data_IF_783686020066
#
_entry.id   IF_783686020066
#
_cell.length_a   1.000
_cell.length_b   1.000
_cell.length_c   1.000
_cell.angle_alpha   90.00
_cell.angle_beta   90.00
_cell.angle_gamma   90.00
#
_symmetry.space_group_name_H-M   'P 1'
#
loop_
_entity.id
_entity.type
_entity.pdbx_description
1 polymer ?
#
# COMPACT_ATOMS: atom_id res chain seq x y z
N UNK A 1 14.20 14.19 15.38
CA UNK A 1 13.22 12.93 16.34
C UNK A 1 12.61 14.21 16.80
N UNK A 2 12.35 15.31 16.97
CA UNK A 2 11.01 16.07 17.17
C UNK A 2 10.21 15.61 16.47
N UNK A 3 10.69 16.76 15.28
CA UNK A 3 9.88 16.22 14.16
C UNK A 3 9.41 15.24 13.58
N UNK A 4 10.52 14.06 13.60
CA UNK A 4 10.14 12.94 13.07
C UNK A 4 8.69 12.45 13.77
N UNK A 5 8.79 12.37 15.27
CA UNK A 5 7.31 12.26 16.04
C UNK A 5 6.34 12.90 15.73
N UNK A 6 6.43 13.98 15.37
CA UNK A 6 5.57 15.13 15.09
C UNK A 6 4.70 14.73 13.77
N UNK A 7 5.61 14.38 12.50
CA UNK A 7 5.07 13.75 11.64
C UNK A 7 4.26 12.44 11.95
N UNK A 8 4.48 11.78 12.31
CA UNK A 8 4.20 10.25 12.66
C UNK A 8 2.70 10.40 13.38
N UNK A 9 2.87 11.31 14.65
CA UNK A 9 1.81 12.17 15.24
C UNK A 9 0.49 12.18 14.70
N UNK A 10 0.64 13.48 13.65
CA UNK A 10 -0.13 14.19 13.18
C UNK A 10 -0.55 13.13 12.05
N UNK A 11 0.12 12.40 11.23
CA UNK A 11 -0.78 11.45 10.28
C UNK A 11 -1.66 10.90 10.89
N UNK A 12 -1.34 10.11 11.98
CA UNK A 12 -1.98 9.62 13.08
C UNK A 12 -3.22 9.84 13.83
N UNK A 13 -3.56 11.16 13.73
CA UNK A 13 -4.52 12.32 14.10
C UNK A 13 -5.27 12.91 12.86
N UNK A 14 -4.98 12.32 11.85
CA UNK A 14 -5.81 13.01 10.74
C UNK A 14 -5.33 14.27 10.12
N UNK A 15 -4.53 14.75 10.53
CA UNK A 15 -4.14 15.85 10.32
C UNK A 15 -2.74 15.80 9.22
N UNK A 16 -3.22 14.63 8.14
CA UNK A 16 -2.47 14.53 7.78
C UNK A 16 -1.35 16.04 6.06
N UNK A 17 -2.30 16.37 6.31
CA UNK A 17 -2.02 18.16 5.17
C UNK A 17 -0.95 18.75 6.32
N UNK A 18 -1.25 18.96 7.68
CA UNK A 18 0.00 19.55 8.34
C UNK A 18 1.10 19.34 8.66
N UNK A 19 0.91 17.63 8.23
CA UNK A 19 2.04 16.66 8.54
C UNK A 19 2.89 16.56 7.12
N UNK A 20 2.49 16.92 6.11
CA UNK A 20 3.03 16.86 4.93
C UNK A 20 3.53 18.25 4.29
N UNK A 21 3.25 19.05 5.09
CA UNK A 21 3.29 20.74 5.04
C UNK A 21 5.06 20.73 6.00
N UNK A 22 4.91 20.31 6.90
CA UNK A 22 5.69 20.74 8.13
C UNK A 22 6.78 19.57 7.18
N UNK A 23 7.06 18.16 6.83
CA UNK A 23 7.93 17.75 6.44
C UNK A 23 8.14 18.47 4.91
N UNK A 24 7.47 18.85 4.31
CA UNK A 24 7.97 19.38 2.85
C UNK A 24 9.01 20.63 3.77
N UNK A 25 8.46 21.36 4.40
CA UNK A 25 9.16 22.68 5.10
C UNK A 25 10.94 22.26 5.31
N UNK A 26 10.73 21.12 6.39
CA UNK A 26 12.10 20.25 6.82
C UNK A 26 13.09 20.01 5.34
N UNK A 27 13.01 19.10 4.71
CA UNK A 27 12.97 18.87 3.40
C UNK A 27 13.98 19.79 2.53
N UNK A 28 13.12 21.31 2.49
CA UNK A 28 13.34 22.44 1.97
C UNK A 28 14.80 22.81 2.66
N UNK A 29 14.43 23.17 4.10
CA UNK A 29 15.29 23.42 4.74
C UNK A 29 16.71 22.92 5.42
N UNK A 30 16.67 21.58 4.33
CA UNK A 30 18.06 20.76 4.77
C UNK A 30 18.34 20.62 3.24
N UNK A 31 18.29 21.43 2.53
CA UNK A 31 18.28 21.67 0.86
C UNK A 31 18.05 20.99 0.24
N UNK A 32 16.72 20.47 0.27
CA UNK A 32 16.16 19.28 -1.14
C UNK A 32 15.46 20.20 -1.62
N UNK A 33 15.79 20.26 -2.94
CA UNK A 33 14.10 20.64 -4.03
C UNK A 33 13.28 20.26 -3.80
N UNK A 34 11.94 20.40 -3.59
CA UNK A 34 10.80 20.03 -3.17
C UNK A 34 9.88 20.70 -4.37
N UNK A 35 9.25 20.15 -5.43
CA UNK A 35 8.13 21.13 -5.84
C UNK A 35 6.64 20.88 -4.88
N UNK A 36 6.27 22.41 -4.78
CA UNK A 36 5.31 22.64 -3.36
C UNK A 36 4.29 23.42 -3.92
N UNK A 37 2.99 22.97 -5.12
CA UNK A 37 2.17 21.76 -4.96
C UNK A 37 3.17 21.12 -5.59
N UNK A 38 2.60 19.65 -5.40
CA UNK A 38 3.05 18.82 -6.21
C UNK A 38 2.83 18.59 -7.87
N UNK A 39 3.42 18.09 -8.88
CA UNK A 39 3.09 18.79 -10.64
C UNK A 39 2.06 17.65 -10.84
N UNK A 40 1.12 17.84 -11.73
CA UNK A 40 0.10 16.32 -12.25
C UNK A 40 0.76 15.27 -12.62
N UNK A 41 0.64 14.34 -11.87
CA UNK A 41 1.09 13.03 -12.59
C UNK A 41 1.49 12.55 -13.87
N UNK A 42 1.23 13.71 -14.70
CA UNK A 42 1.20 13.09 -16.23
C UNK A 42 3.28 14.28 -16.50
N UNK A 43 3.16 15.45 -15.56
CA UNK A 43 4.50 15.90 -15.52
C UNK A 43 5.20 15.20 -15.28
N UNK A 44 4.85 14.26 -14.53
CA UNK A 44 6.30 13.29 -13.88
C UNK A 44 6.85 12.17 -14.79
N UNK A 45 6.02 11.98 -15.94
CA UNK A 45 6.28 10.49 -16.95
C UNK A 45 7.57 10.44 -17.45
N UNK A 46 8.00 11.92 -17.95
CA UNK A 46 9.68 12.19 -18.26
C UNK A 46 10.55 11.75 -17.31
N UNK A 47 10.77 11.88 -15.78
CA UNK A 47 11.31 11.18 -14.93
C UNK A 47 11.40 10.37 -14.43
N UNK A 48 10.44 9.44 -14.75
CA UNK A 48 10.65 7.88 -14.38
C UNK A 48 10.28 7.41 -15.43
N UNK A 49 10.54 7.80 -17.19
CA UNK A 49 11.13 7.29 -17.88
C UNK A 49 12.39 7.06 -17.91
N UNK A 50 13.34 8.65 -17.53
CA UNK A 50 14.90 9.27 -17.00
C UNK A 50 15.29 7.80 -16.27
N UNK A 51 14.38 7.62 -15.30
CA UNK A 51 14.77 6.60 -13.87
C UNK A 51 14.79 5.38 -14.51
N UNK A 52 13.70 5.08 -15.10
CA UNK A 52 13.90 3.54 -15.65
C UNK A 52 15.35 3.41 -16.79
N UNK A 53 14.92 4.15 -17.58
CA UNK A 53 16.30 3.79 -18.48
C UNK A 53 17.87 3.51 -17.65
N UNK A 54 18.02 4.76 -17.09
CA UNK A 54 19.24 4.63 -15.87
C UNK A 54 19.24 3.62 -15.40
N UNK A 55 18.30 2.93 -14.28
CA UNK A 55 18.50 1.70 -13.78
C UNK A 55 18.27 0.98 -14.28
N UNK A 56 17.77 0.30 -15.52
CA UNK A 56 17.45 -0.56 -16.50
C UNK A 56 19.40 -1.18 -17.28
N UNK A 57 20.00 0.38 -17.28
CA UNK A 57 21.57 0.58 -17.71
C UNK A 57 22.56 0.01 -16.53
N UNK A 58 21.70 0.45 -15.18
CA UNK A 58 22.62 -0.25 -14.29
C UNK A 58 23.09 -1.65 -13.38
N UNK A 59 24.06 -1.77 -13.79
CA UNK A 59 24.05 -3.43 -12.48
C UNK A 59 23.42 -3.80 -11.47
N UNK A 60 23.07 -5.06 -11.42
CA UNK A 60 21.92 -4.91 -10.01
C UNK A 60 23.43 -4.65 -8.51
N UNK A 61 24.56 -5.49 -8.90
CA UNK A 61 25.81 -5.49 -8.43
C UNK A 61 26.59 -4.30 -8.06
N UNK A 62 25.87 -3.55 -9.52
CA UNK A 62 26.41 -2.02 -9.11
C UNK A 62 25.94 -1.08 -7.84
N UNK A 63 24.30 -1.00 -8.23
CA UNK A 63 23.44 -0.53 -7.21
C UNK A 63 23.59 -0.73 -5.77
N UNK A 64 24.03 -2.52 -5.75
CA UNK A 64 24.23 -3.22 -4.37
C UNK A 64 25.74 -2.08 -3.30
N UNK A 65 26.35 -1.94 -4.51
CA UNK A 65 27.51 -1.61 -4.13
C UNK A 65 28.03 -0.16 -4.06
N UNK A 66 26.94 0.53 -4.72
CA UNK A 66 27.16 2.04 -4.35
C UNK A 66 27.39 2.25 -2.76
N UNK A 67 28.49 3.41 -2.95
CA UNK A 67 28.59 3.70 -1.64
C UNK A 67 27.93 4.79 -0.43
N UNK A 68 27.72 4.57 0.59
CA UNK A 68 26.91 4.92 1.46
C UNK A 68 27.18 6.48 1.48
N UNK A 69 25.91 6.48 1.64
CA UNK A 69 25.48 7.69 1.94
C UNK A 69 25.87 8.41 3.49
N UNK A 70 27.06 9.12 3.24
CA UNK A 70 28.12 10.40 4.38
C UNK A 70 26.96 11.89 4.52
N UNK A 71 26.19 12.65 3.91
CA UNK A 71 26.17 13.36 4.28
C UNK A 71 24.81 13.91 5.33
N UNK A 72 24.81 13.87 6.89
CA UNK A 72 24.27 13.89 7.48
C UNK A 72 23.05 14.66 7.60
N UNK A 73 22.91 15.73 6.90
CA UNK A 73 21.71 16.57 6.47
C UNK A 73 20.89 15.95 5.00
N UNK A 74 21.69 14.99 4.51
CA UNK A 74 21.02 14.16 3.48
C UNK A 74 20.35 12.93 3.67
N UNK A 75 20.78 12.32 4.61
CA UNK A 75 20.63 11.25 5.43
C UNK A 75 19.57 11.64 6.38
N UNK A 76 19.08 12.88 6.84
CA UNK A 76 18.07 13.64 7.52
C UNK A 76 16.80 13.71 6.58
N UNK A 77 17.71 13.88 5.40
CA UNK A 77 16.14 14.57 4.40
C UNK A 77 15.26 13.14 3.69
N UNK A 78 16.05 11.78 3.54
CA UNK A 78 16.12 10.80 3.24
C UNK A 78 14.83 10.31 4.30
N UNK A 79 14.88 10.30 5.29
CA UNK A 79 14.12 9.68 6.84
C UNK A 79 12.83 10.41 6.70
N UNK A 80 12.83 11.84 6.15
CA UNK A 80 11.81 13.07 6.32
C UNK A 80 10.91 12.22 5.13
N UNK A 81 11.71 12.12 4.06
CA UNK A 81 11.06 12.30 2.71
C UNK A 81 10.32 10.64 3.14
N UNK A 82 10.93 9.53 3.61
CA UNK A 82 10.20 8.23 3.72
C UNK A 82 9.05 8.13 4.80
N UNK A 83 8.92 9.08 5.32
CA UNK A 83 8.21 9.40 6.59
C UNK A 83 6.60 9.90 5.81
N UNK A 84 6.91 10.69 4.93
CA UNK A 84 6.12 11.18 4.18
C UNK A 84 5.62 10.17 3.25
N UNK A 85 6.39 9.61 2.64
CA UNK A 85 6.23 8.94 1.17
C UNK A 85 4.97 7.98 1.72
N UNK A 86 5.57 6.86 3.11
CA UNK A 86 4.57 6.02 3.99
C UNK A 86 3.20 6.68 3.91
N UNK A 87 3.21 7.56 4.48
CA UNK A 87 2.11 9.01 4.93
C UNK A 87 0.86 8.73 3.61
N UNK A 88 1.59 9.01 2.62
CA UNK A 88 1.18 9.54 1.52
C UNK A 88 0.57 8.64 0.75
N UNK A 89 1.09 6.92 0.95
CA UNK A 89 0.69 5.87 0.16
C UNK A 89 -1.04 5.59 0.25
N UNK A 90 -1.39 5.70 1.45
CA UNK A 90 -2.66 5.34 1.15
C UNK A 90 -4.04 5.89 2.12
N UNK A 91 -3.28 7.08 2.25
CA UNK A 91 -4.00 8.00 3.08
C UNK A 91 -4.24 9.23 2.02
N UNK A 92 -4.72 10.40 2.23
CA UNK A 92 -5.11 11.57 1.10
C UNK A 92 -4.29 12.37 0.35
N UNK A 93 -4.28 12.96 -0.39
CA UNK A 93 -2.88 13.40 -1.43
C UNK A 93 -2.26 12.54 -1.84
N UNK A 94 -2.27 11.36 -2.54
CA UNK A 94 -1.46 10.31 -3.50
C UNK A 94 -1.03 10.75 -3.96
N UNK A 95 -1.29 12.22 -4.75
CA UNK A 95 -0.10 12.97 -5.57
C UNK A 95 1.16 13.32 -5.42
N UNK A 96 1.29 13.22 -4.20
CA UNK A 96 3.04 13.40 -3.38
C UNK A 96 3.78 12.29 -3.69
N UNK A 97 3.09 10.97 -3.71
CA UNK A 97 3.85 9.78 -3.13
C UNK A 97 4.61 9.31 -4.63
N UNK A 98 4.52 9.67 -5.78
CA UNK A 98 5.47 9.90 -7.30
C UNK A 98 6.10 10.78 -6.53
N UNK A 99 6.29 11.38 -6.44
CA UNK A 99 7.03 13.14 -5.99
C UNK A 99 8.31 12.93 -5.30
N UNK A 100 7.71 11.97 -4.04
CA UNK A 100 8.32 12.21 -2.67
C UNK A 100 9.52 10.61 -3.24
N UNK A 101 9.03 9.45 -3.99
CA UNK A 101 9.57 8.23 -4.70
C UNK A 101 10.41 8.69 -5.29
N UNK A 102 10.60 9.55 -6.32
CA UNK A 102 11.37 10.12 -7.53
C UNK A 102 12.35 11.04 -6.67
N UNK A 103 12.20 11.26 -6.19
CA UNK A 103 13.00 13.01 -5.13
C UNK A 103 14.20 11.40 -4.35
N UNK A 104 13.49 10.90 -3.51
CA UNK A 104 14.25 9.82 -2.82
C UNK A 104 15.32 8.83 -3.68
N UNK A 105 14.75 8.55 -4.70
CA UNK A 105 15.73 7.76 -5.74
C UNK A 105 16.70 9.15 -6.97
N UNK A 106 16.69 10.31 -6.84
CA UNK A 106 17.52 11.41 -7.09
C UNK A 106 18.36 11.52 -6.10
N UNK A 107 18.01 11.26 -5.09
CA UNK A 107 19.11 11.44 -3.70
C UNK A 107 19.70 10.53 -3.50
N UNK A 108 19.20 9.16 -3.59
CA UNK A 108 20.37 8.05 -3.75
C UNK A 108 21.25 7.46 -4.50
N UNK A 109 20.73 8.12 -5.64
CA UNK A 109 21.35 7.67 -7.29
C UNK A 109 22.68 9.07 -7.12
N UNK A 110 22.80 9.90 -6.56
CA UNK A 110 23.58 11.05 -6.27
C UNK A 110 24.43 11.06 -5.41
N UNK A 111 24.13 10.74 -4.26
CA UNK A 111 24.92 11.04 -3.18
C UNK A 111 25.17 9.50 -2.18
N UNK A 112 25.14 8.47 -2.91
CA UNK A 112 24.67 6.85 -2.53
C UNK A 112 23.74 6.18 -1.33
N UNK A 113 23.82 4.95 -1.05
CA UNK A 113 22.69 4.79 -0.46
C UNK A 113 22.67 4.83 0.52
N UNK A 114 21.68 4.93 1.67
CA UNK A 114 21.13 4.76 2.89
C UNK A 114 20.01 3.47 2.65
N UNK A 115 19.74 3.41 4.80
CA UNK A 115 18.56 2.51 4.97
C UNK A 115 17.45 2.84 4.14
N UNK A 116 16.67 4.28 3.96
CA UNK A 116 16.00 4.62 3.63
C UNK A 116 15.85 4.28 2.12
N UNK A 117 16.91 4.29 1.34
CA UNK A 117 17.19 3.93 -0.07
C UNK A 117 16.12 2.57 -0.25
N UNK A 118 16.16 1.30 0.58
CA UNK A 118 15.05 0.87 0.07
C UNK A 118 13.75 0.35 0.41
N UNK A 119 13.27 1.56 0.70
CA UNK A 119 11.88 2.12 0.53
C UNK A 119 11.83 2.97 -0.48
N UNK A 120 12.62 3.73 -0.82
CA UNK A 120 12.98 4.17 -2.63
C UNK A 120 12.67 3.13 -3.64
N UNK A 121 13.11 2.64 -4.02
CA UNK A 121 13.41 1.33 -4.69
C UNK A 121 12.49 0.39 -4.95
N UNK A 122 11.47 0.16 -3.57
CA UNK A 122 10.33 -0.65 -3.33
C UNK A 122 9.24 0.33 -4.40
N UNK A 123 9.22 1.74 -3.54
CA UNK A 123 8.33 2.17 -3.64
C UNK A 123 7.81 2.73 -5.49
N UNK A 124 9.71 2.78 -6.15
CA UNK A 124 9.99 3.07 -7.49
C UNK A 124 9.34 2.03 -7.95
N UNK A 125 9.52 0.59 -7.82
CA UNK A 125 9.10 -0.98 -8.27
C UNK A 125 7.27 -0.93 -8.50
N UNK A 126 7.00 -0.48 -7.42
CA UNK A 126 5.48 -0.16 -7.36
C UNK A 126 4.97 0.78 -8.15
N UNK A 127 5.74 1.88 -8.47
CA UNK A 127 5.07 2.81 -9.66
C UNK A 127 5.34 2.26 -11.01
N UNK A 128 5.96 1.64 -11.32
CA UNK A 128 6.85 0.76 -12.61
C UNK A 128 5.33 -0.19 -12.81
N UNK A 129 4.94 -0.87 -12.18
CA UNK A 129 4.31 -1.85 -11.76
C UNK A 129 2.94 -1.23 -12.66
N UNK A 130 2.44 -0.17 -11.95
CA UNK A 130 1.25 0.89 -12.08
C UNK A 130 1.33 0.90 -13.48
N UNK A 131 2.44 1.58 -14.11
CA UNK A 131 2.86 1.83 -15.43
C UNK A 131 2.64 0.16 -16.68
N UNK A 132 2.39 -0.51 -16.32
CA UNK A 132 2.41 -2.02 -17.07
C UNK A 132 4.08 -2.39 -17.12
N UNK A 133 5.07 -1.99 -16.45
CA UNK A 133 6.42 -2.11 -16.95
C UNK A 133 7.06 -3.87 -15.52
N UNK A 134 5.64 -4.80 -15.87
CA UNK A 134 6.15 -5.82 -15.13
C UNK A 134 7.83 -6.52 -14.08
N UNK A 135 8.35 -6.38 -15.87
CA UNK A 135 9.92 -6.93 -15.90
C UNK A 135 10.85 -6.69 -15.12
N UNK A 136 10.38 -5.07 -15.35
CA UNK A 136 11.45 -3.73 -14.44
C UNK A 136 11.09 -3.91 -13.58
N UNK A 137 10.04 -3.98 -12.96
CA UNK A 137 8.87 -3.62 -11.78
C UNK A 137 9.79 -5.06 -10.54
N UNK A 138 9.46 -5.94 -10.73
CA UNK A 138 9.79 -7.64 -10.21
C UNK A 138 11.52 -7.27 -9.93
N UNK A 139 12.59 -6.94 -10.96
CA UNK A 139 14.00 -6.78 -10.65
C UNK A 139 14.21 -5.44 -9.97
N UNK A 140 13.69 -4.27 -9.81
CA UNK A 140 13.96 -3.57 -8.99
C UNK A 140 13.51 -3.87 -7.57
N UNK A 141 12.18 -4.05 -7.36
CA UNK A 141 11.72 -4.60 -6.07
C UNK A 141 12.43 -5.72 -5.40
N UNK A 142 12.97 -6.80 -6.09
CA UNK A 142 13.91 -7.48 -5.61
C UNK A 142 15.02 -6.97 -5.13
N UNK A 143 16.10 -5.83 -5.76
CA UNK A 143 16.80 -5.19 -5.33
C UNK A 143 17.16 -4.40 -3.91
N UNK A 144 15.50 -3.85 -3.85
CA UNK A 144 15.22 -3.41 -2.49
C UNK A 144 15.12 -4.36 -1.82
N UNK A 145 14.68 -5.66 -1.51
CA UNK A 145 14.52 -6.73 -0.27
C UNK A 145 16.66 -6.76 -0.06
N UNK A 146 17.32 -7.05 -1.21
CA UNK A 146 18.85 -6.97 -1.10
C UNK A 146 19.53 -5.75 -0.29
N UNK A 147 19.09 -4.68 -0.76
CA UNK A 147 19.49 -3.35 0.08
C UNK A 147 18.46 -3.29 1.76
N UNK A 148 17.60 -3.99 1.75
CA UNK A 148 16.97 -4.30 3.44
C UNK A 148 18.28 -5.25 4.46
N UNK A 149 18.17 -6.66 3.75
CA UNK A 149 19.42 -6.96 4.16
C UNK A 149 20.53 -6.37 4.70
N UNK A 150 21.46 -6.15 3.54
CA UNK A 150 22.69 -5.29 3.56
C UNK A 150 22.67 -4.21 4.64
N UNK A 151 21.85 -3.50 4.48
CA UNK A 151 21.67 -2.75 5.96
C UNK A 151 20.98 -2.63 6.81
N UNK A 152 20.64 -4.42 7.15
CA UNK A 152 19.78 -5.09 8.13
C UNK A 152 18.78 -3.97 9.04
N UNK A 153 18.02 -2.87 7.78
CA UNK A 153 16.96 -2.10 8.02
C UNK A 153 15.60 -2.85 8.12
N UNK A 154 15.40 -3.73 8.64
CA UNK A 154 14.25 -4.64 9.31
C UNK A 154 12.84 -4.03 9.81
N UNK A 155 13.74 -2.94 10.12
CA UNK A 155 12.09 -1.70 10.39
C UNK A 155 11.75 -1.07 9.06
N UNK A 156 11.99 -1.32 8.31
CA UNK A 156 11.19 -1.69 7.24
C UNK A 156 11.03 -2.41 6.12
N UNK A 157 10.75 -3.87 6.55
CA UNK A 157 10.39 -5.16 6.12
C UNK A 157 8.84 -4.98 6.03
N UNK A 158 7.89 -4.44 7.06
CA UNK A 158 6.36 -3.90 6.76
C UNK A 158 6.14 -3.20 5.41
N UNK A 159 6.81 -2.09 5.07
CA UNK A 159 6.59 -1.21 4.39
C UNK A 159 6.61 -2.01 2.85
N UNK A 160 7.97 -2.76 3.06
CA UNK A 160 8.33 -3.42 1.67
C UNK A 160 7.55 -4.48 1.34
N UNK A 161 7.01 -4.85 1.95
CA UNK A 161 6.18 -6.32 1.90
C UNK A 161 4.89 -5.85 1.50
N UNK A 162 4.17 -4.87 1.72
CA UNK A 162 3.00 -3.75 0.85
C UNK A 162 3.60 -3.63 -0.36
N UNK A 163 4.59 -2.95 -0.53
CA UNK A 163 4.52 -1.89 -1.64
C UNK A 163 5.06 -3.33 -2.93
N UNK A 164 6.14 -3.60 -2.30
CA UNK A 164 6.75 -5.13 -3.25
C UNK A 164 6.58 -5.92 -3.47
N UNK A 165 6.02 -6.89 -2.66
CA UNK A 165 6.34 -8.01 -2.06
C UNK A 165 4.75 -8.36 -2.33
N UNK A 166 3.67 -7.56 -2.02
CA UNK A 166 2.47 -7.58 -2.66
C UNK A 166 2.25 -7.00 -4.02
N UNK A 167 2.76 -5.56 -4.12
CA UNK A 167 2.25 -4.85 -5.39
C UNK A 167 2.68 -5.02 -6.19
N UNK A 168 3.63 -6.18 -6.31
CA UNK A 168 4.49 -6.49 -8.09
C UNK A 168 5.17 -7.77 -7.75
N UNK A 169 5.41 -8.38 -6.71
CA UNK A 169 5.80 -9.91 -6.67
C UNK A 169 4.41 -11.23 -6.81
N UNK A 170 3.67 -10.39 -6.02
CA UNK A 170 2.63 -11.44 -5.94
C UNK A 170 1.97 -11.98 -6.90
N UNK A 171 1.96 -11.45 -8.30
CA UNK A 171 1.45 -11.76 -9.81
C UNK A 171 2.33 -12.59 -10.14
N UNK A 172 3.87 -13.19 -9.66
CA UNK A 172 4.45 -14.50 -9.66
C UNK A 172 4.97 -15.15 -9.17
N UNK A 173 4.17 -14.88 -7.45
CA UNK A 173 4.86 -15.52 -6.37
C UNK A 173 3.75 -16.85 -5.95
N UNK A 174 3.89 -17.84 -5.26
CA UNK A 174 3.37 -19.05 -4.85
C UNK A 174 2.16 -17.91 -3.38
N UNK A 175 0.89 -18.34 -3.63
CA UNK A 175 0.19 -17.56 -3.03
C UNK A 175 0.25 -17.73 -1.34
N UNK A 176 1.09 -18.75 -1.08
CA UNK A 176 1.27 -19.99 0.35
C UNK A 176 2.25 -19.09 0.82
N UNK A 177 3.39 -19.23 -0.22
CA UNK A 177 4.86 -18.53 0.07
C UNK A 177 4.14 -16.44 0.53
N UNK A 178 3.07 -15.89 -0.11
CA UNK A 178 2.78 -14.73 -0.14
C UNK A 178 1.69 -14.33 1.39
N UNK A 179 1.63 -15.24 1.75
CA UNK A 179 0.69 -15.36 2.76
C UNK A 179 1.93 -15.55 4.32
N UNK A 180 2.43 -16.28 4.51
CA UNK A 180 3.60 -16.68 5.36
C UNK A 180 4.65 -14.95 4.97
N UNK A 181 4.49 -14.61 3.76
CA UNK A 181 5.85 -13.07 3.95
C UNK A 181 5.00 -11.98 4.40
N UNK A 182 3.93 -12.12 4.29
CA UNK A 182 2.33 -11.19 4.70
C UNK A 182 2.45 -11.40 6.58
N UNK A 183 2.39 -12.42 6.89
CA UNK A 183 2.25 -12.87 8.12
C UNK A 183 3.34 -12.40 8.75
N UNK A 184 4.69 -12.66 8.63
CA UNK A 184 5.85 -12.38 9.25
C UNK A 184 6.21 -10.44 9.17
N UNK A 185 5.47 -10.07 7.88
CA UNK A 185 5.34 -8.35 8.12
C UNK A 185 5.41 -7.91 9.13
N UNK A 186 3.46 -8.52 9.01
CA UNK A 186 2.57 -7.99 9.91
C UNK A 186 3.37 -7.93 11.51
N UNK A 187 4.08 -9.33 11.95
CA UNK A 187 4.36 -9.45 13.06
C UNK A 187 6.41 -8.32 13.53
N UNK A 188 6.56 -8.34 12.07
CA UNK A 188 7.41 -7.11 12.52
C UNK A 188 7.00 -5.95 13.06
N UNK A 189 6.35 -5.56 12.14
CA UNK A 189 5.27 -4.64 12.25
C UNK A 189 4.89 -4.30 13.43
N UNK A 190 4.43 -5.06 14.17
CA UNK A 190 3.89 -4.96 15.64
C UNK A 190 5.53 -4.53 16.41
N UNK A 191 6.54 -5.35 15.81
CA UNK A 191 7.86 -5.49 17.12
C UNK A 191 8.01 -4.62 16.96
N UNK A 192 8.18 -3.03 15.85
CA UNK A 192 9.22 -1.99 15.69
C UNK A 192 8.10 -0.95 15.82
N UNK A 193 7.10 -1.18 16.36
CA UNK A 193 6.03 -0.28 16.37
C UNK A 193 5.62 0.46 15.17
N UNK A 194 5.03 -0.23 14.15
CA UNK A 194 4.79 0.38 12.44
C UNK A 194 3.31 -0.40 12.94
N UNK A 195 2.84 -0.13 13.24
CA UNK A 195 0.93 -0.36 13.25
C UNK A 195 0.52 -0.25 12.23
N UNK A 196 0.77 0.84 11.35
CA UNK A 196 -0.19 1.03 10.31
C UNK A 196 0.22 -0.04 8.94
N UNK A 197 1.59 -0.26 9.11
CA UNK A 197 1.69 -1.58 7.59
C UNK A 197 1.69 -2.50 8.32
N UNK A 198 1.71 -3.29 10.00
CA UNK A 198 1.15 -4.33 10.17
C UNK A 198 0.08 -4.27 9.83
N UNK A 199 -0.91 -3.31 10.41
CA UNK A 199 -2.26 -3.85 10.04
C UNK A 199 -2.85 -3.75 8.65
N UNK A 200 -2.07 -3.55 7.67
CA UNK A 200 -2.14 -3.55 6.23
C UNK A 200 -1.80 -4.83 5.83
N UNK A 201 -0.57 -5.89 6.40
CA UNK A 201 0.21 -6.71 6.36
C UNK A 201 -0.75 -7.66 6.75
N UNK A 202 -1.58 -7.50 7.85
CA UNK A 202 -2.62 -8.92 8.48
C UNK A 202 -3.92 -8.43 7.27
N UNK A 203 -4.16 -7.70 6.89
CA UNK A 203 -5.11 -7.54 6.02
C UNK A 203 -4.75 -8.18 4.49
N UNK A 204 -3.97 -8.58 4.20
CA UNK A 204 -3.19 -8.71 2.98
C UNK A 204 -3.25 -10.87 3.65
N UNK A 205 -2.75 -10.76 4.26
CA UNK A 205 -2.59 -12.11 4.75
C UNK A 205 -4.24 -12.99 4.88
N UNK A 206 -5.09 -11.90 5.06
CA UNK A 206 -6.80 -12.61 5.34
C UNK A 206 -7.00 -12.52 3.82
N UNK A 207 -6.96 -11.31 2.92
CA UNK A 207 -7.65 -11.56 1.59
C UNK A 207 -6.71 -12.50 0.61
N UNK A 208 -5.22 -13.09 0.97
CA UNK A 208 -4.64 -14.51 0.28
C UNK A 208 -4.96 -15.13 1.02
N UNK A 209 -5.98 -15.69 2.10
CA UNK A 209 -6.65 -16.91 2.68
C UNK A 209 -7.68 -16.97 2.07
N UNK A 210 -8.50 -16.25 1.66
CA UNK A 210 -9.91 -16.21 1.11
C UNK A 210 -9.24 -16.54 -0.45
N UNK A 211 -8.73 -15.82 -1.23
CA UNK A 211 -8.87 -16.20 -2.66
C UNK A 211 -8.25 -17.81 -2.54
N UNK A 212 -7.15 -18.33 -1.64
CA UNK A 212 -6.25 -19.37 -1.82
C UNK A 212 -7.68 -20.52 -1.22
N UNK A 213 -9.06 -20.04 -1.06
CA UNK A 213 -9.78 -21.56 -0.48
C UNK A 213 -9.49 -22.51 0.85
N UNK A 214 -9.14 -21.23 1.25
CA UNK A 214 -8.79 -22.08 3.17
C UNK A 214 -10.45 -22.18 3.76
N UNK A 215 -10.18 -22.92 4.58
CA UNK A 215 -11.43 -23.16 5.04
C UNK A 215 -12.24 -21.45 5.45
N UNK A 216 -13.31 -21.46 5.10
CA UNK A 216 -14.18 -20.68 5.15
C UNK A 216 -14.54 -20.27 7.07
N UNK A 217 -14.57 -21.46 7.65
CA UNK A 217 -14.73 -21.12 9.07
C UNK A 217 -13.46 -20.67 9.82
N UNK A 218 -12.13 -21.34 9.07
CA UNK A 218 -11.20 -21.00 9.87
C UNK A 218 -11.12 -19.63 9.43
N UNK A 219 -11.54 -18.96 8.75
CA UNK A 219 -10.84 -17.81 8.14
C UNK A 219 -11.78 -16.79 8.82
N UNK A 220 -13.19 -16.94 9.27
CA UNK A 220 -14.19 -15.85 9.51
C UNK A 220 -13.63 -15.98 11.01
N UNK A 221 -13.12 -16.56 11.90
CA UNK A 221 -12.29 -16.82 12.91
C UNK A 221 -11.24 -15.76 13.13
N UNK A 222 -10.35 -15.86 12.33
CA UNK A 222 -9.19 -14.97 11.91
C UNK A 222 -9.65 -13.37 11.45
N UNK A 223 -10.74 -13.47 10.46
CA UNK A 223 -10.95 -12.20 10.14
C UNK A 223 -11.99 -11.51 11.17
N UNK A 224 -12.34 -11.83 12.17
CA UNK A 224 -12.79 -11.35 13.65
C UNK A 224 -11.97 -10.84 14.72
N UNK A 225 -10.96 -11.44 14.80
CA UNK A 225 -9.68 -11.45 15.59
C UNK A 225 -8.90 -10.40 14.80
N UNK A 226 -8.29 -10.51 14.09
CA UNK A 226 -7.62 -8.99 12.98
C UNK A 226 -8.89 -8.08 13.37
N UNK A 227 -9.92 -8.27 12.61
CA UNK A 227 -10.69 -6.97 12.67
C UNK A 227 -10.66 -6.36 13.88
N UNK A 228 -11.32 -6.88 14.78
CA UNK A 228 -11.08 -6.27 16.33
C UNK A 228 -9.56 -5.45 16.45
N UNK A 229 -8.75 -6.09 16.61
CA UNK A 229 -7.32 -5.39 16.49
C UNK A 229 -7.44 -4.10 16.00
N UNK A 230 -7.53 -4.51 14.20
CA UNK A 230 -7.93 -3.00 13.66
C UNK A 230 -8.37 -1.57 14.29
N UNK A 231 -9.95 -2.22 14.61
CA UNK A 231 -10.07 -1.29 15.36
C UNK A 231 -9.73 -0.73 16.53
N UNK A 232 -9.18 -1.58 17.35
CA UNK A 232 -8.49 -1.33 19.03
C UNK A 232 -7.28 -0.24 18.42
N UNK A 233 -6.57 -0.29 17.20
CA UNK A 233 -5.45 0.30 17.15
C UNK A 233 -5.74 1.74 16.04
N UNK A 234 -7.32 1.59 16.41
CA UNK A 234 -7.55 2.38 14.98
C UNK A 234 -7.67 2.51 13.68
N UNK A 235 -6.74 1.53 13.07
CA UNK A 235 -7.04 1.14 11.90
C UNK A 235 -8.23 1.25 11.18
N UNK A 236 -8.98 2.33 10.46
CA UNK A 236 -9.77 2.26 9.88
C UNK A 236 -10.10 2.11 8.69
N UNK A 237 -8.96 2.42 7.87
CA UNK A 237 -9.08 2.01 6.43
C UNK A 237 -8.64 0.56 6.23
N UNK A 238 -7.59 -0.29 7.11
CA UNK A 238 -7.60 -1.87 7.46
C UNK A 238 -8.79 -2.59 7.83
N UNK A 239 -9.40 -1.85 8.47
CA UNK A 239 -10.74 -2.68 9.40
C UNK A 239 -11.76 -2.72 8.26
N UNK A 240 -12.05 -1.83 7.81
CA UNK A 240 -13.07 -1.71 6.52
C UNK A 240 -13.00 -2.62 5.79
N UNK A 241 -11.30 -2.77 4.99
CA UNK A 241 -11.40 -3.71 4.03
C UNK A 241 -11.43 -4.87 4.53
N UNK A 242 -10.96 -5.27 5.64
CA UNK A 242 -11.46 -6.73 6.49
C UNK A 242 -12.45 -6.82 6.66
N UNK A 243 -13.46 -5.58 7.09
CA UNK A 243 -14.61 -6.02 7.26
C UNK A 243 -15.89 -6.38 5.93
N UNK A 244 -15.52 -6.02 4.68
CA UNK A 244 -16.24 -6.72 3.48
C UNK A 244 -15.94 -7.93 3.39
N UNK A 245 -14.44 -8.41 3.53
CA UNK A 245 -14.32 -9.65 3.56
C UNK A 245 -15.05 -10.92 4.58
N UNK A 246 -15.15 -10.13 5.78
CA UNK A 246 -16.01 -10.89 6.90
C UNK A 246 -17.36 -11.01 6.70
N UNK A 247 -18.00 -9.93 5.84
CA UNK A 247 -19.36 -9.84 5.79
C UNK A 247 -19.53 -10.84 4.49
N UNK A 248 -18.89 -11.09 3.22
CA UNK A 248 -18.60 -12.06 2.33
C UNK A 248 -18.41 -13.29 2.44
N UNK A 249 -17.94 -13.62 3.62
CA UNK A 249 -17.12 -14.91 4.35
C UNK A 249 -18.67 -15.47 5.01
N UNK A 250 -18.87 -14.80 5.84
CA UNK A 250 -19.76 -15.05 6.86
C UNK A 250 -21.40 -15.71 5.80
N UNK A 251 -21.68 -14.65 4.72
CA UNK A 251 -22.39 -14.82 4.16
C UNK A 251 -22.53 -16.42 3.51
N UNK A 252 -21.40 -16.70 3.12
CA UNK A 252 -20.74 -18.21 2.35
C UNK A 252 -21.35 -19.11 2.92
N UNK A 253 -21.28 -19.13 4.58
CA UNK A 253 -21.07 -19.69 5.44
C UNK A 253 -22.66 -20.09 5.53
N UNK A 254 -23.43 -19.33 6.09
CA UNK A 254 -24.72 -18.95 6.27
C UNK A 254 -25.69 -19.70 5.89
N UNK A 255 -25.52 -20.19 4.81
CA UNK A 255 -26.52 -20.53 3.53
C UNK A 255 -27.74 -21.77 3.71
N UNK A 256 -28.72 -20.93 4.29
CA UNK A 256 -30.14 -21.68 4.30
C UNK A 256 -31.35 -20.78 3.87
N UNK A 257 -31.28 -19.92 3.02
CA UNK A 257 -31.97 -19.18 1.97
C UNK A 257 -31.49 -17.91 1.33
N UNK A 258 -31.09 -18.31 0.22
CA UNK A 258 -30.50 -17.27 -0.59
C UNK A 258 -30.71 -16.11 -1.00
N UNK A 259 -32.48 -16.11 -1.00
CA UNK A 259 -33.30 -15.18 -1.30
C UNK A 259 -33.40 -13.95 -0.82
N UNK A 260 -33.55 -14.06 0.59
CA UNK A 260 -33.70 -12.87 1.53
C UNK A 260 -32.25 -12.47 2.02
N UNK A 261 -31.41 -13.48 1.75
CA UNK A 261 -29.86 -12.86 2.15
C UNK A 261 -29.25 -11.66 1.10
N UNK A 262 -29.67 -12.07 -0.09
CA UNK A 262 -29.58 -10.98 -1.17
C UNK A 262 -30.06 -9.34 -1.07
N UNK A 263 -31.34 -9.61 -0.45
CA UNK A 263 -32.20 -8.24 -0.32
C UNK A 263 -31.16 -7.52 1.22
N UNK A 264 -30.77 -7.91 2.07
CA UNK A 264 -30.29 -7.57 3.33
C UNK A 264 -28.62 -7.25 2.93
N UNK A 265 -28.11 -7.55 1.90
CA UNK A 265 -26.60 -7.39 1.50
C UNK A 265 -26.69 -6.54 0.39
N UNK A 266 -27.25 -6.46 -0.14
CA UNK A 266 -27.89 -5.15 -0.96
C UNK A 266 -27.90 -4.13 -0.26
N UNK A 267 -28.72 -3.87 1.08
CA UNK A 267 -29.07 -2.71 1.81
C UNK A 267 -27.50 -2.25 2.18
N UNK A 268 -27.00 -3.62 3.19
CA UNK A 268 -25.62 -3.10 3.91
C UNK A 268 -24.50 -2.61 2.66
N UNK A 269 -24.62 -3.01 1.76
CA UNK A 269 -23.58 -3.10 0.45
C UNK A 269 -23.59 -1.28 0.35
N UNK A 270 -25.01 -0.81 0.05
CA UNK A 270 -25.24 0.71 -0.42
C UNK A 270 -24.69 1.56 1.00
N UNK A 271 -25.19 0.80 2.35
CA UNK A 271 -24.58 1.46 3.44
C UNK A 271 -23.12 1.80 3.41
N UNK A 272 -22.51 0.53 3.29
CA UNK A 272 -21.25 0.97 3.16
C UNK A 272 -20.43 1.68 2.43
N UNK A 273 -21.20 1.65 0.87
CA UNK A 273 -21.03 2.29 0.14
C UNK A 273 -21.01 3.86 -0.07
N UNK A 274 -22.29 4.27 0.57
CA UNK A 274 -22.37 5.67 0.89
C UNK A 274 -21.56 6.14 2.17
N UNK A 275 -20.80 5.47 3.02
CA UNK A 275 -19.84 6.04 3.98
C UNK A 275 -18.49 5.65 3.63
N UNK A 276 -18.52 5.00 2.57
CA UNK A 276 -16.94 5.23 1.94
C UNK A 276 -17.09 6.38 0.71
N UNK A 277 -17.94 6.68 -0.06
CA UNK A 277 -18.24 7.82 -0.87
C UNK A 277 -17.67 9.27 0.15
N UNK A 278 -18.44 9.19 1.61
CA UNK A 278 -18.48 10.42 2.38
C UNK A 278 -17.41 10.37 2.98
N UNK A 279 -16.32 9.51 3.03
CA UNK A 279 -15.13 9.47 3.21
C UNK A 279 -13.73 8.94 2.53
N UNK A 280 -14.45 9.61 1.22
CA UNK A 280 -13.67 9.79 -0.25
C UNK A 280 -12.26 8.45 0.13
N UNK A 281 -13.52 7.84 0.66
CA UNK A 281 -12.14 6.07 0.65
C UNK A 281 -12.49 5.26 -0.42
N UNK A 282 -11.33 6.04 -1.65
CA UNK A 282 -11.34 4.95 -3.10
C UNK A 282 -10.98 3.47 -2.91
N UNK A 283 -10.19 3.10 -1.55
CA UNK A 283 -9.86 1.54 -1.55
C UNK A 283 -10.61 0.93 -1.26
N UNK A 284 -11.33 1.56 -0.23
CA UNK A 284 -13.22 0.63 0.64
C UNK A 284 -14.09 0.88 -0.59
N UNK A 285 -13.96 1.87 -1.40
CA UNK A 285 -15.10 1.70 -2.66
C UNK A 285 -14.44 0.56 -3.56
N UNK A 286 -13.77 0.48 -4.10
CA UNK A 286 -13.61 -0.83 -4.82
C UNK A 286 -13.18 -2.10 -4.14
N UNK A 287 -12.92 -2.23 -2.66
CA UNK A 287 -13.45 -3.45 -2.05
C UNK A 287 -14.61 -4.40 -1.75
N UNK A 288 -15.46 -3.08 -1.99
CA UNK A 288 -17.04 -3.21 -1.51
C UNK A 288 -17.49 -3.78 -3.18
N UNK A 289 -17.09 -3.29 -4.38
CA UNK A 289 -17.10 -4.09 -5.86
C UNK A 289 -16.48 -5.62 -5.75
N UNK A 290 -14.85 -5.40 -5.79
CA UNK A 290 -14.56 -6.57 -5.46
C UNK A 290 -15.16 -7.79 -5.23
N UNK A 291 -15.26 -8.14 -3.71
CA UNK A 291 -15.78 -8.87 -2.82
C UNK A 291 -17.22 -9.23 -3.20
N UNK A 292 -18.38 -8.10 -3.33
CA UNK A 292 -19.66 -8.17 -3.82
C UNK A 292 -19.76 -8.81 -5.42
N UNK A 293 -19.00 -8.33 -6.20
CA UNK A 293 -19.01 -9.38 -7.28
C UNK A 293 -18.85 -10.93 -7.49
N UNK A 294 -17.59 -11.03 -6.29
CA UNK A 294 -17.27 -12.24 -6.38
C UNK A 294 -18.36 -13.26 -5.42
N UNK A 295 -18.52 -12.84 -4.57
CA UNK A 295 -20.23 -12.91 -4.11
C UNK A 295 -21.07 -13.23 -4.80
N UNK A 296 -21.59 -12.74 -5.42
CA UNK A 296 -22.65 -12.75 -6.70
C UNK A 296 -22.34 -13.76 -7.60
N UNK A 297 -20.94 -14.07 -8.16
CA UNK A 297 -20.86 -14.89 -8.56
C UNK A 297 -20.64 -16.37 -8.33
N UNK A 298 -20.17 -16.61 -7.14
CA UNK A 298 -20.41 -17.70 -5.98
C UNK A 298 -22.10 -18.06 -6.16
N UNK A 299 -22.71 -16.98 -5.90
CA UNK A 299 -24.17 -17.58 -5.70
C UNK A 299 -24.99 -18.21 -6.64
N UNK A 300 -24.23 -17.76 -8.36
CA UNK A 300 -24.58 -17.92 -9.72
C UNK A 300 -25.44 -16.59 -9.95
N UNK A 301 -25.05 -15.19 -9.43
CA UNK A 301 -25.69 -14.38 -9.86
C UNK A 301 -25.25 -13.50 -10.85
N UNK A 302 -25.18 -13.96 -12.15
CA UNK A 302 -24.00 -13.57 -13.52
C UNK A 302 -24.15 -12.15 -13.59
N UNK A 303 -25.77 -12.10 -14.10
CA UNK A 303 -25.96 -10.52 -14.47
C UNK A 303 -25.23 -9.65 -13.30
N UNK A 304 -26.03 -9.74 -11.86
CA UNK A 304 -25.63 -8.75 -10.81
C UNK A 304 -24.21 -8.77 -11.00
N UNK A 305 -23.19 -9.93 -10.98
CA UNK A 305 -22.20 -9.64 -10.99
C UNK A 305 -21.53 -8.87 -11.58
N UNK A 306 -22.13 -9.06 -13.28
CA UNK A 306 -21.64 -7.92 -14.71
C UNK A 306 -22.25 -6.62 -14.02
N UNK A 307 -22.77 -6.42 -13.77
CA UNK A 307 -23.19 -5.21 -13.53
C UNK A 307 -22.55 -4.39 -12.13
N UNK A 308 -22.27 -5.04 -11.25
CA UNK A 308 -21.38 -4.76 -10.58
C UNK A 308 -20.12 -3.99 -10.49
N UNK A 309 -19.18 -5.37 -11.91
CA UNK A 309 -18.15 -4.63 -12.80
C UNK A 309 -18.11 -3.61 -12.76
N UNK A 310 -19.46 -3.90 -13.72
CA UNK A 310 -19.11 -2.65 -14.58
C UNK A 310 -19.23 -0.54 -14.02
N UNK A 311 -20.04 -1.27 -12.78
CA UNK A 311 -20.08 0.15 -12.00
C UNK A 311 -18.97 0.45 -10.99
N UNK A 312 -18.25 -0.44 -11.18
CA UNK A 312 -16.69 -0.25 -10.52
C UNK A 312 -16.04 0.56 -11.49
N UNK A 313 -16.10 0.01 -13.01
CA UNK A 313 -15.06 0.89 -14.01
C UNK A 313 -15.53 1.87 -13.86
N UNK A 314 -17.25 2.11 -14.23
CA UNK A 314 -17.43 4.10 -13.75
C UNK A 314 -16.99 4.83 -12.81
N UNK A 315 -17.27 4.54 -11.63
CA UNK A 315 -16.21 4.96 -10.79
C UNK A 315 -15.09 4.96 -10.67
N UNK A 316 -14.01 4.17 -11.04
CA UNK A 316 -12.58 4.21 -11.66
C UNK A 316 -12.61 5.54 -12.51
N UNK A 317 -13.27 5.21 -13.27
CA UNK A 317 -12.99 6.37 -14.76
C UNK A 317 -13.12 7.81 -13.90
N UNK A 318 -14.60 8.05 -13.16
CA UNK A 318 -14.47 9.41 -12.53
C UNK A 318 -13.48 9.49 -11.79
N UNK A 319 -12.84 8.76 -10.82
CA UNK A 319 -11.82 9.42 -9.92
C UNK A 319 -10.47 9.36 -10.42
N UNK A 320 -10.15 8.91 -12.45
CA UNK A 320 -8.88 9.26 -12.61
C UNK A 320 -8.87 10.54 -13.91
N UNK A 321 -9.57 11.12 -13.21
CA UNK A 321 -10.12 12.68 -14.10
C UNK A 321 -9.95 13.79 -13.07
#
# INVERSE_FOLDING_TARGET
>A
RVYSTLIKSLAGESKLQSAIDIGIKVIIDLGVKFPCPPPPKNALKEDMIKLKIKLEKTADAELLNYKEMIDTKIIAAMKFLQILLCATFYFGNQQYFPVLAIQMIRLTLRHGTCKESCVAIACLSFLLSGSGECKASNRIGHLAVLLLEKFKAEEYLPVINIVYINGVHSRTMRLELGMEEALDAYKKGMQVGDIEFAMFNAYLYLMMSFISGQSLVELEMELDVFGKRMVEYKQMTASNMVLVIHCVVSNLITTKDCLSLIASQNEERESMLAHAIEANSYSFICHIYIFGGIEAYIFGKYELAADIALKRQEVEKKMSR
#
